data_IF_908869079979
#
_entry.id   IF_908869079979
#
_cell.length_a   1.000
_cell.length_b   1.000
_cell.length_c   1.000
_cell.angle_alpha   90.00
_cell.angle_beta   90.00
_cell.angle_gamma   90.00
#
_symmetry.space_group_name_H-M   'P 1'
#
loop_
_entity.id
_entity.type
_entity.pdbx_description
1 polymer ?
#
# COMPACT_ATOMS: atom_id res chain seq x y z
N UNK A 1 -18.77 -12.71 2.97
CA UNK A 1 -18.54 -11.99 3.89
C UNK A 1 -18.85 -10.55 3.68
N UNK A 2 -19.24 -10.02 4.74
CA UNK A 2 -19.49 -8.65 4.81
C UNK A 2 -18.54 -7.50 5.74
N UNK A 3 -17.61 -6.85 5.21
CA UNK A 3 -16.21 -6.36 5.21
C UNK A 3 -16.39 -5.23 6.48
N UNK A 4 -17.59 -4.69 5.69
CA UNK A 4 -18.34 -3.79 6.98
C UNK A 4 -17.57 -2.82 6.45
N UNK A 5 -17.54 -2.48 5.48
CA UNK A 5 -16.23 -1.38 4.81
C UNK A 5 -17.96 -0.12 4.41
N UNK A 6 -18.69 -0.14 3.96
CA UNK A 6 -19.78 0.94 3.76
C UNK A 6 -19.67 2.13 4.71
N UNK A 7 -19.49 2.85 4.01
CA UNK A 7 -19.24 4.44 4.29
C UNK A 7 -17.80 4.39 5.21
N UNK A 8 -17.38 3.77 5.27
CA UNK A 8 -15.80 3.93 6.18
C UNK A 8 -14.68 4.51 4.76
N UNK A 9 -14.07 5.37 6.06
CA UNK A 9 -12.98 6.87 4.79
C UNK A 9 -12.11 6.13 4.77
N UNK A 10 -11.50 6.58 3.65
CA UNK A 10 -10.26 5.67 3.38
C UNK A 10 -8.98 6.56 2.46
N UNK A 11 -7.67 6.67 2.65
CA UNK A 11 -6.80 7.37 2.19
C UNK A 11 -5.52 6.47 1.97
N UNK A 12 -5.90 6.28 0.72
CA UNK A 12 -4.95 5.60 -0.57
C UNK A 12 -3.72 6.34 -1.18
N UNK A 13 -2.56 6.33 -0.82
CA UNK A 13 -1.66 6.90 -1.85
C UNK A 13 -1.05 6.18 -2.90
N UNK A 14 -0.48 6.41 -3.85
CA UNK A 14 0.02 5.93 -5.27
C UNK A 14 -1.35 5.29 -6.10
N UNK A 15 -2.57 5.44 -5.84
CA UNK A 15 -3.86 5.10 -6.39
C UNK A 15 -3.57 5.19 -7.68
N UNK A 16 -3.04 6.22 -8.58
CA UNK A 16 -3.02 6.20 -10.22
C UNK A 16 -2.98 5.05 -10.71
N UNK A 17 -2.11 3.74 -10.95
CA UNK A 17 -2.08 2.90 -11.37
C UNK A 17 -1.78 1.35 -10.66
N UNK A 18 -2.07 0.13 -11.29
CA UNK A 18 -1.30 -0.93 -10.68
C UNK A 18 -1.73 -1.13 -8.94
N UNK A 19 -0.98 -1.67 -8.09
CA UNK A 19 -1.60 -1.99 -6.96
C UNK A 19 -2.53 -1.34 -6.48
N UNK A 20 -2.01 -0.25 -5.91
CA UNK A 20 -2.71 0.71 -5.27
C UNK A 20 -3.80 1.84 -6.41
N UNK A 21 -4.50 1.36 -7.16
CA UNK A 21 -5.64 1.40 -8.05
C UNK A 21 -6.66 0.33 -7.87
N UNK A 22 -6.21 -0.64 -7.79
CA UNK A 22 -6.64 -2.04 -7.50
C UNK A 22 -7.29 -1.87 -5.61
N UNK A 23 -6.15 -1.34 -4.84
CA UNK A 23 -6.97 -1.61 -3.41
C UNK A 23 -7.98 0.02 -3.33
N UNK A 24 -7.61 0.70 -4.10
CA UNK A 24 -8.82 1.82 -4.19
C UNK A 24 -10.02 1.05 -5.27
N UNK A 25 -9.84 0.35 -5.98
CA UNK A 25 -11.30 0.07 -6.75
C UNK A 25 -11.73 -1.21 -5.58
N UNK A 26 -11.19 -1.80 -4.88
CA UNK A 26 -11.81 -2.89 -3.86
C UNK A 26 -12.22 -2.48 -2.91
N UNK A 27 -12.04 -1.13 -2.11
CA UNK A 27 -12.39 -0.49 -1.28
C UNK A 27 -13.10 0.06 -1.67
N UNK A 28 -13.98 0.60 -2.50
CA UNK A 28 -14.58 1.86 -3.32
C UNK A 28 -15.94 0.17 -3.87
N UNK A 29 -15.70 -0.65 -3.96
CA UNK A 29 -16.45 -2.04 -4.49
C UNK A 29 -17.57 -2.43 -2.89
N UNK A 30 -16.61 -2.45 -2.25
CA UNK A 30 -17.30 -2.13 -0.66
C UNK A 30 -17.56 -0.92 -0.29
N UNK A 31 -18.22 0.23 -0.85
CA UNK A 31 -18.81 0.98 -0.18
C UNK A 31 -18.03 1.84 0.40
N UNK A 32 -16.62 1.89 0.63
CA UNK A 32 -15.88 3.11 1.25
C UNK A 32 -15.32 4.18 0.13
N UNK A 33 -15.95 5.26 0.67
CA UNK A 33 -15.12 6.82 0.27
C UNK A 33 -14.08 6.98 -0.05
N UNK A 34 -13.17 7.10 -0.33
CA UNK A 34 -12.44 7.24 -0.74
C UNK A 34 -11.13 8.79 -0.85
N UNK A 35 -10.12 8.74 -0.46
CA UNK A 35 -8.81 10.06 -0.65
C UNK A 35 -8.38 9.12 -1.45
N UNK A 36 -7.78 9.65 -2.90
CA UNK A 36 -6.61 8.77 -3.12
C UNK A 36 -5.58 10.10 -3.89
N UNK A 37 -4.14 9.82 -4.07
CA UNK A 37 -3.27 10.23 -4.48
C UNK A 37 -2.23 9.65 -5.04
N UNK A 38 -1.63 10.25 -6.36
CA UNK A 38 -0.40 10.16 -6.70
C UNK A 38 0.36 11.15 -7.88
N UNK A 39 1.58 10.97 -7.92
CA UNK A 39 2.20 12.47 -8.34
C UNK A 39 2.07 13.14 -9.71
N UNK A 40 0.52 11.97 -10.67
CA UNK A 40 0.66 12.41 -12.10
C UNK A 40 -0.50 12.87 -12.16
N UNK A 41 -1.26 14.45 -12.28
CA UNK A 41 -2.78 14.70 -12.57
C UNK A 41 -3.58 14.18 -13.56
N UNK A 42 -3.68 13.58 -14.50
CA UNK A 42 -4.16 12.79 -15.54
C UNK A 42 -3.97 11.20 -14.69
N UNK A 43 -3.31 10.57 -14.30
CA UNK A 43 -3.80 9.66 -14.05
C UNK A 43 -4.65 9.25 -12.56
N UNK A 44 -4.64 10.45 -11.87
CA UNK A 44 -5.36 10.45 -10.32
C UNK A 44 -6.81 10.67 -10.63
N UNK A 45 -6.93 12.02 -11.68
CA UNK A 45 -7.96 12.30 -12.28
C UNK A 45 -9.36 10.94 -13.23
N UNK A 46 -8.12 10.16 -13.90
CA UNK A 46 -8.91 9.06 -14.37
C UNK A 46 -9.83 8.25 -13.75
N UNK A 47 -8.42 7.56 -12.09
CA UNK A 47 -8.70 6.48 -11.02
C UNK A 47 -9.80 7.21 -10.14
N UNK A 48 -10.30 8.86 -10.26
CA UNK A 48 -11.41 9.50 -9.81
C UNK A 48 -12.53 9.09 -10.29
N UNK A 49 -12.63 9.46 -11.54
CA UNK A 49 -13.96 9.19 -12.37
C UNK A 49 -14.18 7.36 -12.52
N UNK A 50 -13.45 6.53 -12.32
CA UNK A 50 -13.68 5.38 -12.49
C UNK A 50 -14.33 4.87 -10.56
N UNK A 51 -13.35 5.27 -10.27
CA UNK A 51 -13.44 4.92 -8.18
C UNK A 51 -15.33 5.73 -8.15
N UNK A 52 -16.07 6.92 -8.56
CA UNK A 52 -16.96 7.55 -8.56
C UNK A 52 -17.96 6.59 -9.62
N UNK A 53 -17.64 5.42 -9.92
CA UNK A 53 -19.14 4.76 -10.59
C UNK A 53 -19.55 4.02 -9.71
N UNK A 54 -18.77 3.24 -9.08
CA UNK A 54 -18.88 2.62 -7.84
C UNK A 54 -20.20 3.10 -6.60
N UNK A 55 -20.43 4.36 -7.01
CA UNK A 55 -21.49 5.30 -6.15
C UNK A 55 -20.54 5.92 -5.03
N UNK A 56 -19.44 5.92 -4.67
CA UNK A 56 -18.62 6.35 -3.38
C UNK A 56 -18.14 7.82 -3.46
N UNK A 57 -17.96 8.87 -2.81
CA UNK A 57 -17.38 9.86 -2.26
C UNK A 57 -15.84 9.74 -2.91
N UNK A 58 -15.13 10.42 -3.60
CA UNK A 58 -13.93 10.30 -3.72
C UNK A 58 -13.18 11.64 -4.01
N UNK A 59 -12.18 12.06 -3.06
CA UNK A 59 -11.42 12.93 -2.96
C UNK A 59 -10.03 12.74 -3.61
N UNK A 60 -9.65 13.24 -4.78
CA UNK A 60 -8.12 13.05 -5.54
C UNK A 60 -7.23 14.01 -5.85
N UNK A 61 -6.17 14.40 -5.50
CA UNK A 61 -5.35 15.60 -5.30
C UNK A 61 -3.99 14.63 -5.50
N UNK A 62 -2.90 15.42 -6.82
CA UNK A 62 -1.88 15.50 -7.47
C UNK A 62 -1.00 15.16 -6.02
N UNK A 63 -0.09 14.19 -5.13
CA UNK A 63 0.86 15.08 -4.34
C UNK A 63 2.42 13.45 -4.61
N UNK A 64 3.04 14.42 -4.62
CA UNK A 64 4.74 13.38 -4.82
C UNK A 64 4.84 13.50 -2.58
N UNK A 65 4.73 12.35 -2.47
CA UNK A 65 4.93 11.64 -0.94
C UNK A 65 5.96 12.18 -0.43
N UNK A 66 7.26 12.31 -1.56
CA UNK A 66 8.96 12.66 -0.94
C UNK A 66 8.38 14.28 -0.34
N UNK A 67 7.65 15.05 -0.89
CA UNK A 67 7.08 16.27 -0.23
C UNK A 67 6.26 16.22 0.76
N UNK A 68 7.09 16.26 2.33
CA UNK A 68 6.28 15.90 3.83
C UNK A 68 5.31 17.11 4.02
N UNK A 69 5.56 18.23 3.18
CA UNK A 69 3.98 18.91 3.53
C UNK A 69 3.03 19.11 2.92
N UNK A 70 3.59 18.55 1.34
CA UNK A 70 2.39 18.36 0.53
C UNK A 70 1.57 17.35 0.73
N UNK A 71 2.04 16.03 1.41
CA UNK A 71 1.49 15.21 1.62
C UNK A 71 0.93 15.56 2.94
N UNK A 72 1.41 15.85 4.26
CA UNK A 72 0.41 16.26 5.40
C UNK A 72 -1.14 16.99 5.07
N UNK A 73 -0.50 18.17 4.27
CA UNK A 73 -1.85 18.87 3.59
C UNK A 73 -2.98 17.91 3.48
N UNK A 74 -2.21 17.00 1.94
CA UNK A 74 -3.55 16.07 1.65
C UNK A 74 -4.27 15.25 2.79
N UNK A 75 -3.56 14.83 3.64
CA UNK A 75 -4.73 14.39 4.44
C UNK A 75 -5.15 15.06 5.49
N UNK A 76 -4.88 16.24 5.79
CA UNK A 76 -5.95 16.83 6.49
C UNK A 76 -7.23 17.56 5.45
N UNK A 77 -6.81 17.97 4.43
CA UNK A 77 -7.71 18.06 3.28
C UNK A 77 -8.57 17.06 3.28
N UNK A 78 -7.95 15.49 2.83
CA UNK A 78 -8.94 14.34 2.81
C UNK A 78 -9.86 14.07 4.04
N UNK A 79 -9.24 14.29 4.86
CA UNK A 79 -10.11 13.82 5.97
C UNK A 79 -11.49 15.09 6.05
N UNK A 80 -10.68 15.98 5.97
CA UNK A 80 -12.12 17.34 5.55
C UNK A 80 -12.92 16.57 4.46
N UNK A 81 -12.61 16.90 3.27
CA UNK A 81 -12.99 16.28 2.52
C UNK A 81 -14.43 15.08 2.54
N UNK A 82 -13.93 13.80 3.69
CA UNK A 82 -14.67 12.89 3.71
C UNK A 82 -15.13 13.18 5.18
N UNK A 83 -15.16 14.02 5.77
CA UNK A 83 -15.97 13.88 7.40
C UNK A 83 -15.07 13.18 7.95
N UNK A 84 -13.74 13.05 8.14
CA UNK A 84 -13.65 11.92 8.70
C UNK A 84 -12.26 10.81 8.20
N UNK A 85 -11.44 10.31 9.21
CA UNK A 85 -10.28 9.31 8.54
C UNK A 85 -10.74 7.87 9.40
N UNK A 86 -10.70 6.99 8.32
CA UNK A 86 -10.74 5.29 9.46
C UNK A 86 -10.03 4.66 9.00
N UNK A 87 -8.99 4.62 7.15
CA UNK A 87 -8.59 4.07 6.99
C UNK A 87 -7.33 4.55 6.35
N UNK A 88 -6.08 4.27 6.05
CA UNK A 88 -4.78 4.65 5.68
C UNK A 88 -3.99 3.49 4.52
N UNK A 89 -3.38 3.41 3.97
CA UNK A 89 -3.57 2.74 2.68
C UNK A 89 -1.62 3.39 2.61
N UNK A 90 -0.73 3.13 3.14
CA UNK A 90 0.50 3.38 2.72
C UNK A 90 0.93 2.54 1.47
N UNK A 91 0.65 2.51 0.35
CA UNK A 91 1.36 1.95 -0.60
C UNK A 91 2.74 2.31 -2.30
N UNK A 92 2.71 3.87 -1.89
CA UNK A 92 3.61 4.34 -3.05
C UNK A 92 4.89 3.52 -2.59
N UNK A 93 5.55 3.86 -3.71
CA UNK A 93 6.96 2.90 -4.11
C UNK A 93 7.79 3.77 -5.21
N UNK A 94 9.29 4.41 -4.49
CA UNK A 94 10.35 4.82 -5.25
C UNK A 94 10.74 3.96 -6.66
N UNK A 95 10.40 2.63 -6.53
CA UNK A 95 10.92 1.24 -7.08
C UNK A 95 12.09 0.85 -6.63
N UNK A 96 12.84 -0.27 -7.38
CA UNK A 96 14.18 -0.78 -7.04
C UNK A 96 15.14 0.12 -8.26
N UNK A 97 16.23 0.48 -7.55
CA UNK A 97 17.18 0.87 -8.49
C UNK A 97 18.56 0.65 -8.27
N UNK A 98 19.45 1.26 -8.06
CA UNK A 98 21.01 0.66 -7.65
C UNK A 98 21.70 2.25 -7.53
N UNK A 99 23.35 2.37 -6.57
CA UNK A 99 24.02 3.24 -5.89
C UNK A 99 23.11 3.87 -5.12
N UNK A 100 23.67 5.31 -4.58
CA UNK A 100 23.05 6.09 -3.57
C UNK A 100 21.95 6.81 -3.87
N UNK A 101 22.00 7.55 -5.14
CA UNK A 101 20.77 8.13 -5.54
C UNK A 101 18.99 7.06 -5.25
N UNK A 102 19.40 5.71 -5.62
CA UNK A 102 18.72 5.25 -5.56
C UNK A 102 17.79 4.50 -4.17
N UNK A 103 19.18 5.19 -2.65
CA UNK A 103 18.94 4.76 -1.45
C UNK A 103 18.48 6.00 -0.99
N UNK A 104 18.26 6.78 -1.33
CA UNK A 104 17.76 8.18 -1.14
C UNK A 104 16.09 8.47 -1.97
N UNK A 105 16.09 7.93 -2.69
CA UNK A 105 14.92 8.14 -3.13
C UNK A 105 13.90 6.89 -2.69
N UNK A 106 14.01 5.69 -2.49
CA UNK A 106 13.71 4.59 -1.42
C UNK A 106 13.76 5.44 -0.23
N UNK A 107 14.54 6.07 0.82
CA UNK A 107 14.76 6.61 1.98
C UNK A 107 13.38 7.27 2.22
N UNK A 108 13.18 8.38 0.98
CA UNK A 108 12.25 9.46 1.35
C UNK A 108 10.93 9.36 0.90
N UNK A 109 10.95 8.20 -0.23
CA UNK A 109 9.40 7.91 -0.71
C UNK A 109 8.52 6.25 0.05
N UNK A 110 9.50 5.72 0.10
CA UNK A 110 8.92 4.42 1.28
C UNK A 110 8.93 4.28 2.49
N UNK A 111 9.70 5.08 2.56
CA UNK A 111 10.13 4.84 4.75
C UNK A 111 9.72 6.33 5.30
N UNK A 112 10.24 7.62 4.58
CA UNK A 112 9.76 8.81 5.39
C UNK A 112 8.34 9.06 4.62
N UNK A 113 7.95 9.04 3.49
CA UNK A 113 6.57 8.98 3.19
C UNK A 113 5.30 8.39 3.78
N UNK A 114 5.88 6.90 3.89
CA UNK A 114 4.93 6.18 4.80
C UNK A 114 4.83 6.73 6.58
N UNK A 115 5.73 7.36 6.86
CA UNK A 115 6.31 7.44 8.19
C UNK A 115 5.42 8.84 8.15
N UNK A 116 5.61 9.94 7.33
CA UNK A 116 4.55 10.79 7.39
C UNK A 116 3.25 10.76 7.35
N UNK A 117 2.76 9.95 6.66
CA UNK A 117 1.54 9.64 6.39
C UNK A 117 1.01 9.14 7.23
N UNK A 118 1.37 8.04 7.77
CA UNK A 118 0.71 8.02 9.53
C UNK A 118 0.92 8.61 10.66
N UNK A 119 1.83 9.86 10.68
CA UNK A 119 1.74 10.65 12.09
C UNK A 119 0.45 11.69 12.01
N UNK A 120 0.63 12.14 10.20
CA UNK A 120 -0.29 12.82 9.91
C UNK A 120 -2.01 12.55 10.10
N UNK A 121 -2.04 10.93 9.59
CA UNK A 121 -3.19 10.32 9.80
C UNK A 121 -3.89 10.19 10.91
N UNK A 122 -2.71 10.12 11.97
CA UNK A 122 -3.24 9.40 13.68
C UNK A 122 -4.49 10.21 14.40
N UNK A 123 -3.96 11.38 13.95
CA UNK A 123 -5.20 12.23 14.47
C UNK A 123 -6.65 11.98 14.49
N UNK A 124 -7.04 11.95 13.53
CA UNK A 124 -8.08 11.45 12.51
C UNK A 124 -8.43 9.83 12.73
N UNK A 125 -7.53 9.33 12.69
CA UNK A 125 -7.62 7.49 13.04
C UNK A 125 -7.89 7.34 14.37
N UNK A 126 -7.58 8.12 15.25
CA UNK A 126 -8.09 8.06 17.25
C UNK A 126 -9.36 8.22 16.85
N UNK A 127 -9.78 9.64 16.33
CA UNK A 127 -11.15 10.03 16.46
C UNK A 127 -11.63 9.24 15.92
N UNK A 128 -11.62 8.20 14.56
CA UNK A 128 -12.90 7.15 14.19
C UNK A 128 -13.25 6.46 15.41
N UNK A 129 -12.39 5.72 16.25
CA UNK A 129 -12.37 4.79 17.24
C UNK A 129 -12.44 3.02 16.37
N UNK A 130 -12.10 3.49 15.22
CA UNK A 130 -11.95 2.04 14.65
C UNK A 130 -10.76 2.03 13.53
N UNK A 131 -9.82 2.67 13.75
CA UNK A 131 -8.71 3.15 12.95
C UNK A 131 -8.11 1.97 12.45
N UNK A 132 -7.37 2.00 10.85
CA UNK A 132 -6.48 0.75 10.37
C UNK A 132 -5.34 1.55 9.41
N UNK A 133 -4.07 0.93 9.72
CA UNK A 133 -3.54 1.26 8.73
C UNK A 133 -2.98 0.43 7.97
N UNK A 134 -2.75 -0.06 6.99
CA UNK A 134 -2.07 -1.11 5.71
C UNK A 134 -0.99 -0.60 5.26
N UNK A 135 0.46 -0.80 5.70
CA UNK A 135 1.33 -0.70 4.75
C UNK A 135 1.65 -1.79 3.89
N UNK A 136 2.48 -1.15 2.31
CA UNK A 136 2.25 -2.12 1.95
C UNK A 136 3.63 -2.50 1.20
N UNK A 137 4.23 -3.41 2.17
CA UNK A 137 5.92 -4.19 1.90
C UNK A 137 5.99 -4.50 0.58
N UNK A 138 6.91 -5.45 0.57
CA UNK A 138 7.55 -6.95 -0.10
C UNK A 138 7.86 -8.24 0.19
N UNK A 139 7.81 -8.99 -0.52
CA UNK A 139 8.71 -10.32 0.19
C UNK A 139 10.26 -10.01 -0.30
N UNK A 140 10.90 -8.96 -0.86
CA UNK A 140 11.94 -8.24 -0.85
C UNK A 140 12.53 -8.08 0.24
N UNK A 141 11.82 -7.72 1.61
CA UNK A 141 12.27 -7.48 2.44
C UNK A 141 11.96 -8.72 3.56
N UNK A 142 12.08 -9.48 3.20
CA UNK A 142 11.76 -10.70 4.45
C UNK A 142 13.03 -11.73 3.58
N UNK A 143 13.09 -11.99 2.06
CA UNK A 143 14.44 -12.83 1.64
C UNK A 143 14.74 -11.94 0.56
N UNK A 144 16.52 -12.49 0.37
CA UNK A 144 17.37 -11.94 -0.57
C UNK A 144 16.64 -11.71 -1.74
N UNK A 145 16.47 -10.89 -2.54
CA UNK A 145 15.68 -11.03 -3.61
C UNK A 145 16.88 -10.33 -4.89
N UNK A 146 17.44 -10.70 -6.16
CA UNK A 146 18.41 -9.65 -6.61
C UNK A 146 19.76 -9.07 -5.76
N UNK A 147 20.34 -7.70 -6.84
CA UNK A 147 21.37 -7.79 -5.86
C UNK A 147 20.74 -6.35 -4.68
N UNK A 148 22.03 -6.44 -3.76
CA UNK A 148 21.81 -5.87 -2.67
C UNK A 148 21.48 -4.04 -2.65
N UNK A 149 20.67 -3.83 -2.32
CA UNK A 149 20.11 -2.43 -2.35
C UNK A 149 19.03 -2.07 -1.61
N UNK A 150 18.47 -0.49 -1.56
CA UNK A 150 18.08 0.17 -1.00
C UNK A 150 16.17 -0.31 -0.65
N UNK A 151 16.11 -0.81 -1.63
CA UNK A 151 14.50 -0.97 -1.81
C UNK A 151 14.33 -2.21 -0.21
N UNK A 152 14.45 -3.44 -0.90
CA UNK A 152 14.38 -4.84 0.62
C UNK A 152 14.89 -4.12 1.73
N UNK A 153 15.91 -3.43 2.04
CA UNK A 153 16.35 -2.87 2.98
C UNK A 153 15.32 -2.29 4.23
N UNK A 154 15.20 -0.87 3.32
CA UNK A 154 13.79 0.55 3.28
C UNK A 154 12.41 -0.49 3.69
N UNK A 155 11.86 -1.21 2.91
CA UNK A 155 10.90 -2.39 3.26
C UNK A 155 11.27 -3.10 4.49
N UNK A 156 12.25 -4.00 4.73
CA UNK A 156 12.20 -4.41 6.13
C UNK A 156 12.17 -3.63 7.13
N UNK A 157 12.87 -2.27 7.19
CA UNK A 157 12.66 -0.97 8.19
C UNK A 157 11.02 -0.71 8.27
N UNK A 158 10.16 -0.63 7.11
CA UNK A 158 8.56 -0.30 7.34
C UNK A 158 8.21 -1.55 8.16
N UNK A 159 8.50 -2.75 7.88
CA UNK A 159 7.44 -4.04 8.29
C UNK A 159 8.20 -4.09 9.93
N UNK A 160 9.38 -3.45 10.45
CA UNK A 160 9.36 -3.18 11.73
C UNK A 160 8.49 -1.80 12.46
N UNK A 161 9.08 -0.55 11.84
CA UNK A 161 7.96 0.55 11.87
C UNK A 161 6.35 0.37 12.16
N UNK A 162 6.13 -0.73 11.64
CA UNK A 162 4.57 -0.98 11.32
C UNK A 162 4.00 -1.73 12.50
N UNK A 163 5.28 -3.02 12.55
CA UNK A 163 5.09 -3.32 14.11
C UNK A 163 5.07 -2.55 15.29
N UNK A 164 5.89 -1.69 15.72
CA UNK A 164 6.39 -0.81 16.48
C UNK A 164 5.08 0.06 16.75
N UNK A 165 4.43 0.55 15.51
CA UNK A 165 2.78 1.45 15.53
C UNK A 165 1.87 0.66 16.21
N UNK A 166 1.11 -0.69 16.08
CA UNK A 166 0.52 -1.82 16.17
C UNK A 166 0.77 -1.75 17.92
N UNK A 167 2.14 -2.11 18.50
CA UNK A 167 2.19 -2.04 19.91
C UNK A 167 1.58 -0.53 20.64
N UNK A 168 2.19 0.31 20.09
CA UNK A 168 1.96 1.70 20.19
C UNK A 168 0.66 2.05 20.53
N UNK A 169 -0.45 1.94 19.08
CA UNK A 169 -1.30 2.48 18.94
C UNK A 169 -2.38 1.47 19.51
N UNK A 170 -2.70 0.05 19.81
CA UNK A 170 -3.42 -0.49 20.22
C UNK A 170 -4.80 -0.50 20.89
N UNK A 171 -4.03 0.72 22.09
CA UNK A 171 -5.15 1.15 23.22
C UNK A 171 -5.53 1.81 22.45
N UNK A 172 -5.55 2.95 21.53
CA UNK A 172 -6.46 3.48 20.52
C UNK A 172 -7.25 3.01 19.94
N UNK A 173 -7.34 1.92 19.59
CA UNK A 173 -8.38 1.08 19.15
C UNK A 173 -7.46 1.38 17.44
N UNK A 174 -6.83 1.53 17.42
CA UNK A 174 -5.89 1.63 15.91
C UNK A 174 -5.25 0.54 15.65
N UNK A 175 -5.52 -0.34 14.18
CA UNK A 175 -4.77 -1.54 14.20
C UNK A 175 -3.98 -0.87 12.97
N UNK A 176 -2.59 -1.68 12.88
CA UNK A 176 -1.52 -1.42 11.88
C UNK A 176 -0.69 -2.96 11.11
N UNK A 177 -1.27 -3.29 10.15
CA UNK A 177 -0.47 -4.67 9.12
C UNK A 177 0.65 -4.32 8.19
N UNK A 178 0.82 -5.03 7.77
CA UNK A 178 1.26 -5.09 6.72
C UNK A 178 0.90 -6.25 5.41
N UNK A 179 1.16 -5.59 4.22
CA UNK A 179 0.80 -6.48 3.48
C UNK A 179 1.97 -6.73 2.71
N UNK A 180 3.02 -7.68 2.02
CA UNK A 180 4.22 -8.23 1.75
C UNK A 180 3.53 -8.64 0.48
N UNK A 181 3.16 -7.79 -1.06
CA UNK A 181 3.20 -8.88 -1.99
C UNK A 181 4.44 -9.61 -2.77
N UNK A 182 4.61 -10.71 -3.34
CA UNK A 182 5.57 -11.64 -4.16
C UNK A 182 5.51 -10.33 -5.66
N UNK A 183 6.39 -11.55 -6.87
CA UNK A 183 6.36 -11.06 -7.87
C UNK A 183 4.87 -10.68 -8.43
N UNK A 184 4.24 -9.18 -9.39
CA UNK A 184 3.04 -8.94 -9.26
C UNK A 184 3.36 -8.37 -10.29
N UNK A 185 2.54 -9.06 -11.71
CA UNK A 185 2.65 -8.31 -13.03
C UNK A 185 1.80 -7.37 -13.01
N UNK A 186 1.13 -6.32 -13.89
CA UNK A 186 0.63 -5.21 -14.40
C UNK A 186 1.24 -4.44 -15.33
N UNK A 187 0.43 -4.15 -16.64
CA UNK A 187 1.02 -2.81 -17.89
C UNK A 187 1.50 -1.84 -17.32
N UNK A 188 2.98 -1.42 -17.66
CA UNK A 188 3.35 -0.44 -17.07
C UNK A 188 4.05 -0.25 -15.76
N UNK A 189 3.87 -1.66 -14.61
CA UNK A 189 4.58 -2.23 -13.75
C UNK A 189 5.84 -2.59 -13.75
N UNK A 190 6.82 -2.53 -12.97
CA UNK A 190 8.17 -2.72 -12.88
C UNK A 190 8.53 -4.90 -12.99
N UNK A 191 7.30 -5.41 -13.17
CA UNK A 191 7.70 -7.12 -13.79
C UNK A 191 7.74 -6.75 -15.36
N UNK A 192 6.45 -5.84 -15.70
CA UNK A 192 6.02 -5.85 -17.34
C UNK A 192 7.36 -5.05 -17.92
N UNK A 193 8.32 -3.84 -17.28
CA UNK A 193 9.66 -3.66 -17.40
C UNK A 193 10.39 -4.67 -17.33
N UNK A 194 10.86 -5.53 -16.25
CA UNK A 194 11.43 -6.72 -16.43
C UNK A 194 11.50 -7.29 -17.44
N UNK A 195 10.40 -8.14 -17.51
CA UNK A 195 9.86 -9.06 -18.69
C UNK A 195 10.60 -8.23 -20.51
N UNK A 196 10.67 -7.21 -20.68
CA UNK A 196 10.93 -6.46 -21.66
C UNK A 196 12.28 -6.16 -21.78
N UNK A 197 12.84 -6.18 -20.56
CA UNK A 197 14.76 -5.70 -20.27
C UNK A 197 15.40 -6.44 -20.33
N UNK A 198 15.02 -7.57 -19.20
CA UNK A 198 15.32 -8.95 -18.77
C UNK A 198 14.81 -10.03 -18.47
N UNK A 199 14.46 -10.61 -19.84
CA UNK A 199 13.66 -11.79 -20.08
C UNK A 199 13.95 -13.04 -19.41
N UNK A 200 15.02 -13.75 -19.50
CA UNK A 200 15.73 -14.52 -18.44
C UNK A 200 15.75 -14.62 -17.06
N UNK A 201 15.61 -13.47 -16.74
CA UNK A 201 15.39 -13.35 -15.27
C UNK A 201 14.11 -13.08 -15.06
N UNK A 202 12.84 -12.73 -16.06
CA UNK A 202 11.58 -12.96 -15.69
C UNK A 202 10.98 -14.27 -15.60
N UNK A 203 11.66 -14.98 -16.38
CA UNK A 203 11.18 -16.85 -16.72
C UNK A 203 11.63 -17.32 -15.69
N UNK A 204 13.20 -16.96 -15.33
CA UNK A 204 13.60 -17.51 -14.01
C UNK A 204 12.63 -17.63 -13.03
N UNK A 205 12.22 -16.11 -12.53
CA UNK A 205 11.16 -15.43 -11.50
C UNK A 205 9.94 -16.54 -11.50
N UNK A 206 9.62 -16.50 -12.73
CA UNK A 206 7.92 -16.93 -13.39
C UNK A 206 8.17 -18.81 -12.81
N UNK A 207 9.65 -19.30 -13.24
CA UNK A 207 9.44 -21.14 -12.58
C UNK A 207 9.96 -20.94 -11.41
N UNK A 208 10.18 -20.09 -10.55
CA UNK A 208 10.59 -19.90 -9.15
C UNK A 208 9.17 -20.59 -8.75
N UNK A 209 7.86 -19.50 -9.00
CA UNK A 209 6.47 -19.23 -8.41
C UNK A 209 5.74 -20.55 -8.60
N UNK A 210 5.32 -21.16 -7.61
CA UNK A 210 5.00 -22.26 -7.36
C UNK A 210 3.97 -22.65 -8.27
N UNK A 211 2.62 -21.44 -8.41
CA UNK A 211 1.50 -21.26 -8.76
C UNK A 211 2.04 -21.41 -10.55
N UNK A 212 2.91 -21.33 -10.87
CA UNK A 212 3.21 -20.97 -12.39
C UNK A 212 2.83 -19.97 -12.99
N UNK A 213 2.88 -18.62 -12.27
CA UNK A 213 2.43 -17.40 -12.35
C UNK A 213 2.81 -16.67 -11.72
N UNK A 214 2.78 -15.01 -12.29
CA UNK A 214 2.90 -13.77 -10.82
C UNK A 214 1.41 -13.38 -10.44
N UNK A 215 1.19 -13.05 -9.23
CA UNK A 215 0.61 -12.71 -8.57
C UNK A 215 -0.54 -11.40 -9.69
N UNK A 216 -1.45 -10.91 -9.43
CA UNK A 216 -2.01 -9.75 -9.76
C UNK A 216 -2.50 -8.43 -8.93
N UNK A 217 -2.54 -7.50 -9.09
CA UNK A 217 -2.64 -6.49 -8.07
C UNK A 217 -3.61 -6.65 -7.05
N UNK A 218 -5.45 -7.23 -8.33
CA UNK A 218 -6.17 -7.34 -7.46
C UNK A 218 -6.28 -8.61 -6.54
N UNK A 219 -5.44 -9.38 -6.57
CA UNK A 219 -4.82 -10.63 -5.18
C UNK A 219 -4.56 -9.70 -3.74
N UNK A 220 -3.68 -8.78 -4.31
CA UNK A 220 -3.04 -8.04 -3.07
C UNK A 220 -4.20 -7.09 -2.38
N UNK A 221 -5.11 -6.53 -3.90
CA UNK A 221 -6.12 -5.48 -3.22
C UNK A 221 -7.20 -6.40 -2.57
N UNK A 222 -7.36 -7.44 -2.09
CA UNK A 222 -8.10 -8.03 -1.59
C UNK A 222 -7.95 -8.53 0.00
N UNK A 223 -6.25 -8.54 -0.41
CA UNK A 223 -5.68 -8.86 1.06
C UNK A 223 -5.88 -7.67 2.11
N UNK A 224 -5.33 -6.74 0.97
CA UNK A 224 -5.65 -5.34 1.50
C UNK A 224 -6.96 -5.13 1.97
N UNK A 225 -8.01 -4.94 1.47
CA UNK A 225 -9.12 -4.64 2.05
C UNK A 225 -9.89 -5.50 3.10
N UNK A 226 -9.74 -6.95 3.38
CA UNK A 226 -9.26 -7.62 4.22
C UNK A 226 -9.11 -6.88 5.46
N UNK A 227 -8.23 -6.42 5.85
CA UNK A 227 -6.54 -6.10 6.56
C UNK A 227 -7.61 -4.89 6.95
N UNK A 228 -7.44 -4.21 6.27
CA UNK A 228 -8.32 -2.85 6.31
C UNK A 228 -9.75 -2.71 7.34
N UNK A 229 -10.54 -3.65 6.91
CA UNK A 229 -11.68 -3.45 7.05
C UNK A 229 -12.13 -4.48 9.06
N UNK A 230 -13.46 -3.99 9.30
CA UNK A 230 -13.64 -4.71 11.01
C UNK A 230 -13.94 -5.96 11.01
N UNK A 231 -13.87 -6.64 9.67
CA UNK A 231 -13.78 -8.30 9.54
C UNK A 231 -12.21 -8.88 10.00
N UNK A 232 -11.43 -8.16 10.07
CA UNK A 232 -10.26 -8.32 10.75
C UNK A 232 -9.96 -7.57 12.16
N UNK A 233 -10.71 -7.43 13.19
CA UNK A 233 -11.02 -6.50 14.24
C UNK A 233 -9.66 -6.97 14.79
N UNK A 234 -9.42 -8.01 15.21
CA UNK A 234 -8.22 -8.68 15.79
C UNK A 234 -6.94 -9.05 15.76
N UNK A 235 -6.66 -8.78 14.27
CA UNK A 235 -5.37 -8.71 13.43
C UNK A 235 -5.01 -7.29 13.71
N UNK A 236 -3.58 -7.15 14.55
CA UNK A 236 -2.57 -5.94 14.20
C UNK A 236 -1.39 -6.16 14.75
N UNK A 237 -0.02 -5.77 13.83
CA UNK A 237 1.30 -6.52 13.63
C UNK A 237 1.67 -7.47 13.10
N UNK A 238 0.20 -7.64 12.08
CA UNK A 238 0.52 -8.86 11.03
C UNK A 238 1.39 -8.21 9.90
N UNK A 239 2.28 -9.17 9.68
CA UNK A 239 3.03 -8.82 8.18
C UNK A 239 2.10 -9.97 6.72
N UNK A 240 1.14 -10.06 6.35
CA UNK A 240 0.41 -10.88 5.33
C UNK A 240 0.91 -11.22 4.53
N UNK A 241 2.21 -11.97 3.91
CA UNK A 241 2.62 -12.49 2.55
C UNK A 241 1.33 -13.37 1.51
N UNK A 242 1.68 -12.24 0.37
CA UNK A 242 0.86 -12.59 -0.43
C UNK A 242 1.47 -12.59 -2.01
N UNK A 243 1.83 -13.51 -1.91
CA UNK A 243 2.89 -14.34 -3.00
C UNK A 243 3.08 -15.38 -3.88
N UNK A 244 1.86 -16.11 -3.16
CA UNK A 244 1.40 -17.61 -4.03
C UNK A 244 2.54 -19.19 -3.89
N UNK A 245 3.22 -18.61 -2.77
CA UNK A 245 3.91 -19.30 -1.93
C UNK A 245 5.65 -19.25 -2.48
N UNK A 246 5.81 -18.01 -3.35
CA UNK A 246 7.18 -17.81 -3.87
C UNK A 246 8.39 -17.75 -3.02
N UNK A 247 7.93 -17.07 -1.43
CA UNK A 247 9.46 -17.49 -0.75
C UNK A 247 8.74 -18.66 0.17
N UNK A 248 10.51 -18.82 0.73
CA UNK A 248 10.48 -20.29 0.99
C UNK A 248 10.59 -20.33 2.70
N UNK A 249 10.39 -19.10 3.12
CA UNK A 249 10.52 -19.38 4.56
C UNK A 249 9.34 -20.07 5.47
N UNK A 250 9.70 -20.15 6.49
CA UNK A 250 8.66 -20.29 7.76
C UNK A 250 8.04 -19.06 7.97
N UNK A 251 6.82 -18.51 8.01
CA UNK A 251 6.40 -17.30 8.28
C UNK A 251 5.78 -17.55 10.00
N UNK A 252 6.21 -16.96 10.90
CA UNK A 252 5.99 -17.08 12.64
C UNK A 252 5.85 -16.25 13.13
#
# INVERSE_FOLDING_TARGET
MDLGLKGRRAVVTGASRGIGRCIAAALAAEGANLAICARGAPGIETAKKELESAGVQVFAKPVDVANGDALRAFIAEAAQALGGLDILVSNVSASAGTGEPAWRANFEVDLMGTVRACEAALPHLAKSGVGSIVVIGTTAALETFGAPGGYGALKAALVNYASGLAHALARQSIRVNVVSPGPVYFEGGAWAMIQKAMPAFYEATLKACPQGRLGAPEEVARAVAFLASPAASLITGANLVTDGGFTKRVNF
#
